data_IF_864160088151
#
_entry.id   IF_864160088151
#
_cell.length_a   1.000
_cell.length_b   1.000
_cell.length_c   1.000
_cell.angle_alpha   90.00
_cell.angle_beta   90.00
_cell.angle_gamma   90.00
#
_symmetry.space_group_name_H-M   'P 1'
#
loop_
_entity.id
_entity.type
_entity.pdbx_description
1 polymer ?
#
# COMPACT_ATOMS: atom_id res chain seq x y z
N UNK A 1 9.23 -1.30 1.35
CA UNK A 1 8.31 -0.97 2.52
C UNK A 1 7.04 -1.39 2.31
N UNK A 2 6.77 -2.00 3.62
CA UNK A 2 5.31 -3.25 3.84
C UNK A 2 5.05 -2.09 4.99
N UNK A 3 3.17 -1.57 4.75
CA UNK A 3 2.93 -1.03 5.64
C UNK A 3 1.40 -1.80 6.08
N UNK A 4 1.02 -1.85 7.29
CA UNK A 4 -0.16 -2.51 7.81
C UNK A 4 -0.87 -1.61 7.12
N UNK A 5 -2.32 -2.57 6.40
CA UNK A 5 -3.46 -1.41 6.09
C UNK A 5 -4.01 -1.56 7.17
N UNK A 6 -4.05 -1.84 8.36
CA UNK A 6 -4.87 -1.67 9.67
C UNK A 6 -4.29 0.06 10.08
N UNK A 7 -3.25 0.29 9.60
CA UNK A 7 -2.09 1.45 9.86
C UNK A 7 -2.64 2.88 9.08
N UNK A 8 -2.86 2.04 7.97
CA UNK A 8 -3.27 2.88 6.87
C UNK A 8 -4.93 3.65 6.76
N UNK A 9 -5.77 2.51 7.10
CA UNK A 9 -7.06 2.20 6.62
C UNK A 9 -8.11 2.14 7.97
N UNK A 10 -9.18 2.45 7.85
CA UNK A 10 -10.40 1.53 8.85
C UNK A 10 -10.86 0.82 7.93
N UNK A 11 -11.40 -0.15 8.60
CA UNK A 11 -11.99 -1.30 7.90
C UNK A 11 -12.50 -1.43 6.72
N UNK A 12 -12.59 -1.80 6.05
CA UNK A 12 -13.51 -1.75 4.21
C UNK A 12 -13.28 -0.16 3.77
N UNK A 13 -13.02 0.45 4.25
CA UNK A 13 -12.34 1.97 3.51
C UNK A 13 -11.06 1.61 2.99
N UNK A 14 -10.86 2.61 2.13
CA UNK A 14 -9.71 2.94 0.94
C UNK A 14 -9.14 4.45 1.02
N UNK A 15 -10.20 5.46 2.27
CA UNK A 15 -9.63 6.74 2.63
C UNK A 15 -8.41 6.42 3.83
N UNK A 16 -7.17 6.87 3.41
CA UNK A 16 -6.04 7.09 4.32
C UNK A 16 -6.52 7.58 5.68
N UNK A 17 -5.78 7.25 6.62
CA UNK A 17 -6.02 7.19 8.02
C UNK A 17 -4.63 8.87 8.29
N UNK A 18 -5.20 9.57 9.33
CA UNK A 18 -4.24 10.41 9.79
C UNK A 18 -2.40 9.37 9.93
N UNK A 19 -2.73 8.64 10.48
CA UNK A 19 -1.50 7.91 10.45
C UNK A 19 -0.81 7.17 9.54
N UNK A 20 -1.55 6.69 8.65
CA UNK A 20 -1.32 6.39 7.65
C UNK A 20 -0.45 7.72 6.27
N UNK A 21 -0.91 8.55 6.64
CA UNK A 21 -0.34 9.66 6.03
C UNK A 21 0.31 10.20 6.33
N UNK A 22 0.75 9.95 7.99
CA UNK A 22 2.02 10.39 8.10
C UNK A 22 2.90 9.25 8.03
N UNK A 23 2.98 7.91 8.03
CA UNK A 23 3.89 7.07 7.38
C UNK A 23 4.37 7.20 5.79
N UNK A 24 3.49 7.76 4.83
CA UNK A 24 3.63 7.50 3.48
C UNK A 24 4.67 9.35 3.43
N UNK A 25 4.33 10.28 4.16
CA UNK A 25 4.66 11.42 3.77
C UNK A 25 6.27 11.09 4.12
N UNK A 26 6.59 10.07 5.69
CA UNK A 26 8.18 10.05 5.88
C UNK A 26 8.88 9.33 4.56
N UNK A 27 7.86 8.67 4.24
CA UNK A 27 8.31 7.62 2.61
C UNK A 27 8.65 8.62 1.61
N UNK A 28 7.89 9.53 1.34
CA UNK A 28 8.26 10.38 0.44
C UNK A 28 9.39 11.54 0.57
N UNK A 29 9.61 11.80 1.87
CA UNK A 29 10.66 12.82 2.16
C UNK A 29 11.69 11.73 1.91
N UNK A 30 12.13 10.41 2.43
CA UNK A 30 13.21 9.75 1.82
C UNK A 30 13.41 9.78 0.37
N UNK A 31 12.29 9.46 -0.60
CA UNK A 31 12.20 9.64 -1.97
C UNK A 31 13.08 11.12 -1.81
N UNK A 32 12.60 12.14 -1.83
CA UNK A 32 13.16 13.52 -2.38
C UNK A 32 14.44 13.57 -1.96
N UNK A 33 14.57 13.06 -0.47
CA UNK A 33 16.20 12.90 0.01
C UNK A 33 17.33 12.22 -0.82
N UNK A 34 17.10 11.28 -1.54
CA UNK A 34 17.46 10.89 -2.76
C UNK A 34 18.22 11.39 -3.92
N UNK A 35 17.46 12.73 -3.91
CA UNK A 35 17.92 13.89 -5.40
C UNK A 35 17.52 12.98 -6.88
N UNK A 36 16.51 12.40 -7.27
CA UNK A 36 15.95 11.75 -8.24
C UNK A 36 16.84 10.30 -8.35
N UNK A 37 17.51 10.10 -8.07
CA UNK A 37 18.15 8.56 -8.09
C UNK A 37 17.26 7.40 -7.99
N UNK A 38 16.16 7.68 -7.34
CA UNK A 38 14.41 6.92 -7.44
C UNK A 38 13.63 7.30 -8.75
N UNK A 39 13.77 5.98 -9.48
CA UNK A 39 12.98 6.46 -10.72
C UNK A 39 11.31 5.81 -11.08
N UNK A 40 11.37 5.03 -10.42
CA UNK A 40 10.14 3.59 -9.85
C UNK A 40 9.63 3.97 -8.51
N UNK A 41 7.89 4.35 -8.77
CA UNK A 41 7.44 3.79 -6.89
C UNK A 41 6.72 2.87 -7.25
N UNK A 42 6.59 1.69 -6.82
CA UNK A 42 5.25 0.54 -7.33
C UNK A 42 4.86 0.22 -5.48
N UNK A 43 3.34 0.86 -6.22
CA UNK A 43 2.50 0.16 -5.06
C UNK A 43 1.55 -0.96 -4.99
N UNK A 44 1.28 -2.01 -3.77
CA UNK A 44 0.92 -3.08 -4.26
C UNK A 44 0.09 -3.41 -3.39
N UNK A 45 -1.56 -3.60 -3.03
CA UNK A 45 -2.05 -3.73 -2.31
C UNK A 45 -2.51 -5.25 -2.54
N UNK A 46 -2.72 -5.78 -1.05
CA UNK A 46 -2.86 -6.68 -0.63
C UNK A 46 -3.67 -7.23 0.85
N UNK A 47 -4.39 -8.04 0.07
CA UNK A 47 -5.31 -8.58 1.63
C UNK A 47 -5.19 -9.86 2.00
N UNK A 48 -6.24 -10.28 3.24
CA UNK A 48 -6.09 -11.60 3.34
C UNK A 48 -7.34 -12.55 2.75
N UNK A 49 -7.48 -13.78 2.80
CA UNK A 49 -7.94 -14.56 1.83
C UNK A 49 -9.62 -14.37 2.53
N UNK A 50 -10.57 -13.68 3.40
CA UNK A 50 -11.64 -13.05 3.84
C UNK A 50 -12.09 -12.61 3.06
N UNK A 51 -13.52 -13.49 2.71
CA UNK A 51 -14.54 -13.00 2.12
C UNK A 51 -14.66 -13.15 0.42
N UNK A 52 -15.25 -12.00 -0.38
CA UNK A 52 -15.21 -13.17 -2.21
C UNK A 52 -13.65 -12.45 -2.60
N UNK A 53 -13.25 -13.21 -3.75
CA UNK A 53 -12.23 -12.67 -4.32
C UNK A 53 -12.38 -10.86 -5.07
N UNK A 54 -13.36 -10.69 -5.69
CA UNK A 54 -13.50 -9.59 -6.35
C UNK A 54 -13.61 -8.44 -5.62
N UNK A 55 -14.64 -8.22 -4.68
CA UNK A 55 -14.32 -7.88 -2.94
C UNK A 55 -13.05 -7.53 -2.89
N UNK A 56 -12.20 -8.38 -2.83
CA UNK A 56 -10.51 -8.27 -2.04
C UNK A 56 -9.96 -7.91 -2.98
N UNK A 57 -9.83 -8.04 -4.55
CA UNK A 57 -9.07 -7.71 -5.67
C UNK A 57 -9.52 -6.32 -6.03
N UNK A 58 -11.00 -5.56 -5.56
CA UNK A 58 -11.36 -4.08 -6.03
C UNK A 58 -10.60 -3.34 -4.68
N UNK A 59 -10.80 -3.69 -3.33
CA UNK A 59 -10.30 -3.22 -2.59
C UNK A 59 -8.65 -2.62 -2.49
N UNK A 60 -8.26 -3.73 -2.75
CA UNK A 60 -6.83 -3.60 -2.79
C UNK A 60 -6.34 -2.95 -4.04
N UNK A 61 -6.68 -2.61 -4.86
CA UNK A 61 -6.21 -1.78 -6.25
C UNK A 61 -7.13 -0.04 -5.86
N UNK A 62 -7.86 -0.06 -4.94
CA UNK A 62 -8.68 1.16 -4.62
C UNK A 62 -7.35 1.29 -3.41
N UNK A 63 -7.05 0.73 -2.42
CA UNK A 63 -6.30 1.51 -1.36
C UNK A 63 -4.67 1.51 -2.26
N UNK A 64 -4.36 0.52 -3.19
CA UNK A 64 -3.06 0.94 -3.26
C UNK A 64 -2.96 2.15 -4.42
N UNK A 65 -4.37 2.22 -5.30
CA UNK A 65 -4.62 3.93 -5.90
C UNK A 65 -4.25 5.01 -4.57
N UNK A 66 -5.06 4.73 -3.51
CA UNK A 66 -4.95 5.82 -2.53
C UNK A 66 -3.77 6.19 -2.16
N UNK A 67 -2.94 5.66 -1.83
CA UNK A 67 -1.67 5.03 -1.61
C UNK A 67 -0.61 6.30 -2.61
N UNK A 68 -0.74 5.78 -3.54
CA UNK A 68 0.10 5.94 -5.21
C UNK A 68 -0.24 7.63 -5.00
N UNK A 69 -1.66 7.59 -4.75
CA UNK A 69 -2.06 9.25 -4.83
C UNK A 69 -1.67 10.29 -4.00
N UNK A 70 -1.47 9.46 -3.41
CA UNK A 70 -0.98 10.69 -1.99
C UNK A 70 0.71 10.46 -2.13
N UNK A 71 1.46 10.07 -2.20
CA UNK A 71 2.97 10.22 -2.82
C UNK A 71 2.94 10.64 -4.00
N UNK A 72 1.89 10.92 -5.11
CA UNK A 72 2.24 11.61 -6.18
C UNK A 72 2.05 13.39 -5.54
N UNK A 73 0.96 13.39 -4.79
CA UNK A 73 0.69 14.87 -4.24
C UNK A 73 1.72 15.33 -2.99
N UNK A 74 3.02 14.57 -2.86
CA UNK A 74 4.29 14.91 -2.08
C UNK A 74 4.84 15.75 -2.61
N UNK A 75 5.13 15.64 -3.91
CA UNK A 75 6.11 16.32 -4.67
C UNK A 75 7.64 15.45 -5.06
N UNK A 76 7.16 13.92 -5.20
CA UNK A 76 8.32 13.26 -5.35
C UNK A 76 8.40 13.44 -7.03
N UNK A 77 9.28 14.13 -7.35
CA UNK A 77 9.40 14.50 -9.05
C UNK A 77 10.62 13.71 -9.77
N UNK A 78 9.90 13.59 -10.92
CA UNK A 78 11.24 12.59 -11.86
C UNK A 78 11.04 10.81 -11.25
N UNK A 79 9.85 10.56 -10.56
CA UNK A 79 9.42 9.29 -10.19
C UNK A 79 8.24 8.94 -11.14
N UNK A 80 8.23 7.60 -11.82
CA UNK A 80 6.80 7.04 -12.06
C UNK A 80 6.53 6.43 -10.47
N UNK A 81 5.39 6.80 -10.82
CA UNK A 81 4.40 6.09 -9.67
C UNK A 81 3.12 5.04 -10.26
N UNK A 82 3.33 3.81 -10.01
CA UNK A 82 2.39 2.89 -10.22
C UNK A 82 1.72 2.35 -9.25
N UNK A 83 0.55 1.76 -8.91
CA UNK A 83 -0.19 1.22 -8.08
C UNK A 83 -1.04 -0.19 -9.16
N UNK A 84 -1.14 -1.19 -8.07
CA UNK A 84 -1.90 -2.41 -8.60
C UNK A 84 -2.08 -3.18 -6.77
N UNK A 85 -3.53 -3.80 -7.22
CA UNK A 85 -4.00 -4.69 -6.01
C UNK A 85 -4.55 -6.50 -6.70
N UNK A 86 -3.63 -6.68 -5.75
CA UNK A 86 -3.26 -8.13 -5.61
C UNK A 86 -4.60 -9.31 -5.24
N UNK A 87 -5.00 -8.87 -4.63
CA UNK A 87 -5.93 -9.24 -3.54
C UNK A 87 -4.98 -10.13 -2.53
N UNK A 88 -6.03 -11.24 -2.56
CA UNK A 88 -5.25 -12.74 -1.69
C UNK A 88 -4.65 -13.76 -1.87
N UNK A 89 -3.87 -13.09 -3.75
CA UNK A 89 -3.15 -14.09 -4.11
C UNK A 89 -1.71 -14.19 -3.86
N UNK A 90 -1.32 -13.24 -3.18
CA UNK A 90 0.54 -13.18 -2.69
C UNK A 90 0.17 -13.12 -1.27
N UNK A 91 0.00 -13.74 -0.48
CA UNK A 91 -0.01 -14.20 0.84
C UNK A 91 1.75 -14.28 1.26
N UNK A 92 2.01 -13.73 2.76
CA UNK A 92 3.08 -13.84 3.26
C UNK A 92 2.99 -14.79 4.34
N UNK A 93 1.60 -14.84 5.06
CA UNK A 93 1.24 -15.64 6.33
C UNK A 93 0.61 -16.32 6.15
N UNK A 94 -0.06 -17.37 6.97
CA UNK A 94 -0.90 -18.12 7.15
C UNK A 94 -2.16 -17.36 7.24
N UNK A 95 -2.86 -17.42 6.22
CA UNK A 95 -4.93 -17.45 6.29
C UNK A 95 -5.62 -17.80 7.07
N UNK A 96 -5.03 -19.20 8.07
CA UNK A 96 -6.03 -20.07 9.14
C UNK A 96 -5.78 -19.08 10.36
N UNK A 97 -5.22 -18.34 10.34
CA UNK A 97 -4.95 -17.82 12.02
C UNK A 97 -5.02 -15.88 11.77
N UNK A 98 -5.33 -15.41 12.50
CA UNK A 98 -5.70 -13.99 12.40
C UNK A 98 -4.76 -13.40 12.59
N UNK A 99 -3.49 -13.89 13.26
CA UNK A 99 -2.37 -13.05 13.53
C UNK A 99 -1.68 -12.78 11.36
N UNK A 100 -1.76 -14.33 11.28
CA UNK A 100 -1.12 -14.32 9.75
C UNK A 100 -1.93 -13.65 8.59
N UNK A 101 -3.29 -13.56 9.14
CA UNK A 101 -4.22 -12.60 8.34
C UNK A 101 -4.12 -11.40 8.34
N UNK A 102 -3.44 -10.40 9.68
CA UNK A 102 -3.34 -9.04 9.72
C UNK A 102 -1.76 -9.11 8.81
N UNK A 103 -1.00 -9.70 8.99
CA UNK A 103 0.33 -9.85 8.11
C UNK A 103 -0.01 -9.51 6.66
N UNK A 104 -1.38 -10.34 6.29
CA UNK A 104 -1.36 -10.33 4.53
C UNK A 104 -2.05 -9.25 4.24
N UNK A 105 -2.88 -8.72 5.13
CA UNK A 105 -3.31 -7.08 4.88
C UNK A 105 -2.23 -5.79 4.99
N UNK A 106 -2.19 -5.76 4.11
CA UNK A 106 -0.61 -4.68 3.87
C UNK A 106 -0.75 -3.91 2.63
N UNK A 107 0.46 -2.53 2.48
CA UNK A 107 0.50 -2.65 1.08
C UNK A 107 1.83 -2.39 1.18
N UNK A 108 2.19 -3.12 0.06
CA UNK A 108 4.11 -3.02 -0.54
C UNK A 108 4.45 -1.86 -1.19
N UNK A 109 5.64 -0.65 -0.54
CA UNK A 109 6.15 -0.04 -1.31
C UNK A 109 7.15 -0.22 -1.81
N UNK A 110 7.85 -0.46 -3.43
CA UNK A 110 8.90 -0.78 -3.47
C UNK A 110 9.49 0.67 -4.74
N UNK A 111 10.72 0.88 -4.05
CA UNK A 111 11.21 1.95 -5.10
C UNK A 111 12.85 1.48 -6.09
N UNK A 112 13.10 2.13 -7.14
CA UNK A 112 13.92 1.42 -8.00
C UNK A 112 14.20 2.88 -8.99
#
# INVERSE_FOLDING_TARGET
VTISATALFDFDSDVLKDEGKAAIQDLSDSIKSKGGSVVDVDVVGHTDSTGSMELNMRLSRERAASVASYIAGQGVSGARISSAGVGPSQPIASNDTEAGRAQNRRVEITTR
#
